data_IF_304707480908
#
_entry.id   IF_304707480908
#
_cell.length_a   1.000
_cell.length_b   1.000
_cell.length_c   1.000
_cell.angle_alpha   90.00
_cell.angle_beta   90.00
_cell.angle_gamma   90.00
#
_symmetry.space_group_name_H-M   'P 1'
#
loop_
_entity.id
_entity.type
_entity.pdbx_description
1 polymer ?
#
# COMPACT_ATOMS: atom_id res chain seq x y z
N UNK A 1 -27.14 -10.84 18.22
CA UNK A 1 -26.67 -11.61 17.23
C UNK A 1 -25.28 -12.05 17.71
N UNK A 2 -24.50 -13.67 17.09
CA UNK A 2 -23.38 -13.83 17.75
C UNK A 2 -22.30 -13.10 16.89
N UNK A 3 -21.27 -12.80 17.42
CA UNK A 3 -20.08 -11.72 16.51
C UNK A 3 -19.80 -12.84 15.63
N UNK A 4 -19.57 -12.26 14.12
CA UNK A 4 -19.11 -12.94 13.15
C UNK A 4 -17.47 -13.46 13.07
N UNK A 5 -17.78 -14.70 12.50
CA UNK A 5 -16.10 -15.33 12.73
C UNK A 5 -14.88 -14.71 11.96
N UNK A 6 -13.80 -13.79 13.05
CA UNK A 6 -13.14 -13.08 11.92
C UNK A 6 -11.58 -13.75 12.32
N UNK A 7 -10.51 -13.67 10.81
CA UNK A 7 -9.39 -14.18 11.12
C UNK A 7 -8.56 -12.79 11.36
N UNK A 8 -7.23 -12.85 11.48
CA UNK A 8 -6.24 -11.87 10.85
C UNK A 8 -5.05 -12.65 10.08
N UNK A 9 -4.57 -11.88 9.39
CA UNK A 9 -3.34 -12.37 8.87
C UNK A 9 -2.90 -11.54 8.75
N UNK A 10 -1.54 -11.51 9.40
CA UNK A 10 -0.54 -10.40 9.39
C UNK A 10 1.06 -11.06 8.34
N UNK A 11 1.46 -10.14 7.56
CA UNK A 11 2.69 -10.25 6.89
C UNK A 11 3.58 -9.67 7.34
N UNK A 12 5.18 -10.28 7.47
CA UNK A 12 6.19 -9.23 7.44
C UNK A 12 7.53 -10.58 7.27
N UNK A 13 8.56 -9.36 7.27
CA UNK A 13 9.62 -9.88 7.61
C UNK A 13 10.66 -9.46 8.61
N UNK A 14 11.02 -9.88 9.22
CA UNK A 14 12.50 -9.33 10.08
C UNK A 14 11.80 -8.00 10.76
N UNK A 15 10.72 -8.09 11.20
CA UNK A 15 9.91 -7.29 11.83
C UNK A 15 10.29 -7.09 13.37
N UNK A 16 10.60 -7.57 14.43
CA UNK A 16 11.01 -7.98 15.71
C UNK A 16 10.14 -8.14 16.54
N UNK A 17 10.43 -6.57 17.64
CA UNK A 17 9.67 -6.33 18.61
C UNK A 17 7.85 -5.46 17.69
N UNK A 18 7.91 -5.01 16.40
CA UNK A 18 6.94 -4.66 15.74
C UNK A 18 5.91 -5.76 15.33
N UNK A 19 6.19 -6.99 15.00
CA UNK A 19 5.29 -7.85 15.19
C UNK A 19 4.96 -8.53 16.22
N UNK A 20 5.88 -8.46 17.38
CA UNK A 20 4.91 -9.01 18.61
C UNK A 20 4.26 -7.62 19.22
N UNK A 21 3.93 -6.49 19.02
CA UNK A 21 3.13 -5.68 19.15
C UNK A 21 1.83 -5.45 18.07
N UNK A 22 2.08 -5.73 16.80
CA UNK A 22 1.13 -6.09 16.05
C UNK A 22 0.15 -7.19 16.45
N UNK A 23 0.95 -8.32 16.78
CA UNK A 23 0.32 -9.80 17.34
C UNK A 23 -0.78 -9.90 18.59
N UNK A 24 0.03 -8.91 19.27
CA UNK A 24 -0.66 -8.59 20.87
C UNK A 24 -2.02 -8.04 20.80
N UNK A 25 -1.70 -7.07 19.34
CA UNK A 25 -3.15 -6.05 19.99
C UNK A 25 -3.82 -6.33 18.83
N UNK A 26 -3.38 -8.01 18.62
CA UNK A 26 -4.90 -8.69 17.65
C UNK A 26 -5.71 -9.82 18.49
N UNK A 27 -4.78 -10.03 19.60
CA UNK A 27 -5.12 -11.24 20.60
C UNK A 27 -6.44 -11.21 21.16
N UNK A 28 -7.03 -12.16 20.85
CA UNK A 28 -8.98 -11.87 21.44
C UNK A 28 -9.33 -11.19 21.13
N UNK A 29 -9.00 -10.12 19.80
CA UNK A 29 -10.38 -9.70 18.73
C UNK A 29 -10.36 -10.62 17.84
N UNK A 30 -9.61 -11.66 17.57
CA UNK A 30 -10.21 -12.73 16.26
C UNK A 30 -9.81 -13.93 16.78
N UNK A 31 -10.76 -14.98 15.95
CA UNK A 31 -10.71 -16.30 16.35
C UNK A 31 -9.50 -17.05 15.91
N UNK A 32 -9.22 -16.75 14.59
CA UNK A 32 -8.26 -17.41 13.94
C UNK A 32 -6.76 -16.29 14.04
N UNK A 33 -5.33 -16.48 13.93
CA UNK A 33 -4.21 -15.55 14.04
C UNK A 33 -3.29 -16.04 12.88
N UNK A 34 -3.07 -15.58 12.22
CA UNK A 34 -2.28 -16.05 11.08
C UNK A 34 -1.16 -15.44 10.71
N UNK A 35 0.39 -15.42 11.28
CA UNK A 35 1.44 -14.69 10.57
C UNK A 35 2.15 -15.60 9.51
N UNK A 36 2.25 -15.01 8.68
CA UNK A 36 3.35 -15.01 7.37
C UNK A 36 4.23 -14.79 6.91
N UNK A 37 5.53 -15.66 7.24
CA UNK A 37 6.81 -14.86 7.33
C UNK A 37 7.24 -15.55 5.66
N UNK A 38 7.81 -14.63 5.50
CA UNK A 38 8.65 -14.19 4.63
C UNK A 38 10.47 -14.40 4.52
N UNK A 39 10.66 -15.21 5.24
CA UNK A 39 11.86 -15.47 5.46
C UNK A 39 13.06 -14.46 6.57
N UNK A 40 11.81 -14.35 7.43
CA UNK A 40 12.68 -13.99 8.73
C UNK A 40 14.02 -14.35 9.49
N UNK A 41 14.54 -13.90 9.45
CA UNK A 41 16.47 -14.30 10.24
C UNK A 41 16.26 -13.82 12.04
N UNK A 42 15.39 -12.96 12.69
CA UNK A 42 15.02 -12.39 13.72
C UNK A 42 14.67 -13.17 14.41
N UNK A 43 14.37 -14.33 14.42
CA UNK A 43 13.26 -14.57 15.50
C UNK A 43 11.76 -14.35 15.17
N UNK A 44 11.62 -13.87 14.48
CA UNK A 44 9.99 -13.51 14.42
C UNK A 44 9.18 -14.59 13.87
N UNK A 45 9.54 -15.28 13.32
CA UNK A 45 8.37 -16.80 13.27
C UNK A 45 8.12 -17.93 14.50
N UNK A 46 9.53 -18.06 15.03
CA UNK A 46 9.25 -18.38 16.67
C UNK A 46 8.38 -17.35 17.49
N UNK A 47 8.40 -15.98 18.05
CA UNK A 47 7.82 -15.32 18.53
C UNK A 47 6.31 -15.06 18.14
N UNK A 48 5.78 -15.17 16.99
CA UNK A 48 4.40 -15.49 16.42
C UNK A 48 4.05 -17.13 16.62
N UNK A 49 4.50 -18.21 17.25
CA UNK A 49 4.55 -19.68 17.76
C UNK A 49 3.95 -19.32 19.17
N UNK A 50 4.76 -19.07 19.75
CA UNK A 50 4.76 -18.58 21.07
C UNK A 50 3.49 -17.32 21.82
N UNK A 51 3.46 -16.68 20.82
CA UNK A 51 2.04 -15.44 20.95
C UNK A 51 0.82 -16.14 20.44
N UNK A 52 0.75 -17.85 19.69
CA UNK A 52 -0.71 -18.66 19.45
C UNK A 52 -1.02 -18.40 18.10
N UNK A 53 -0.11 -17.88 17.15
CA UNK A 53 -0.16 -17.29 15.81
C UNK A 53 0.01 -18.45 15.16
N UNK A 54 -0.99 -18.99 13.73
CA UNK A 54 -0.22 -20.18 12.96
C UNK A 54 -0.01 -19.69 11.78
N UNK A 55 2.14 -19.84 11.98
CA UNK A 55 3.00 -19.72 11.31
C UNK A 55 2.87 -20.30 9.82
N UNK A 56 2.91 -19.51 8.62
CA UNK A 56 2.84 -19.87 7.23
C UNK A 56 3.96 -19.46 6.99
N UNK A 57 4.95 -20.49 6.52
CA UNK A 57 6.65 -19.77 5.98
C UNK A 57 6.20 -20.09 4.43
N UNK A 58 6.47 -18.50 3.59
CA UNK A 58 6.53 -19.03 2.06
C UNK A 58 7.63 -19.35 1.75
N UNK A 59 7.50 -20.04 0.15
CA UNK A 59 8.83 -20.81 -0.25
C UNK A 59 9.80 -19.65 -0.76
N UNK A 60 10.93 -19.43 -0.76
CA UNK A 60 11.84 -18.54 -1.23
C UNK A 60 12.35 -18.83 -2.53
N UNK A 61 12.09 -19.62 -2.72
CA UNK A 61 12.49 -20.02 -4.13
C UNK A 61 11.85 -19.46 -5.19
N UNK A 62 10.18 -18.94 -4.97
CA UNK A 62 9.87 -17.98 -5.89
C UNK A 62 9.87 -16.67 -5.29
N UNK A 63 9.48 -15.36 -6.09
CA UNK A 63 9.60 -14.33 -5.55
C UNK A 63 8.72 -13.71 -4.58
N UNK A 64 9.55 -13.27 -3.28
CA UNK A 64 8.29 -12.30 -2.47
C UNK A 64 7.80 -11.16 -2.99
N UNK A 65 6.92 -11.43 -2.23
CA UNK A 65 5.45 -9.85 -2.79
C UNK A 65 4.82 -10.53 -1.71
N UNK A 66 4.69 -9.00 -1.01
CA UNK A 66 3.27 -8.58 -0.29
C UNK A 66 1.56 -9.51 -0.66
N UNK A 67 1.21 -9.52 -1.94
CA UNK A 67 0.35 -10.38 -2.71
C UNK A 67 0.41 -11.86 -2.06
N UNK A 68 1.53 -12.40 -2.53
CA UNK A 68 1.64 -13.60 -2.39
C UNK A 68 1.55 -14.18 -0.73
N UNK A 69 2.32 -13.17 0.13
CA UNK A 69 2.13 -13.75 1.92
C UNK A 69 0.92 -13.60 2.18
N UNK A 70 -0.22 -12.59 1.85
CA UNK A 70 -1.64 -12.39 1.96
C UNK A 70 -2.50 -13.73 1.28
N UNK A 71 -2.38 -13.94 -0.05
CA UNK A 71 -2.92 -15.19 -0.15
C UNK A 71 -2.72 -16.22 0.34
N UNK A 72 -1.52 -16.58 0.66
CA UNK A 72 -0.81 -17.95 1.64
C UNK A 72 -1.54 -17.79 2.63
N UNK A 73 -1.94 -16.86 3.37
CA UNK A 73 -2.42 -16.70 4.95
C UNK A 73 -4.10 -16.61 4.56
N UNK A 74 -4.11 -16.19 3.82
CA UNK A 74 -5.76 -16.43 3.13
C UNK A 74 -6.27 -18.16 3.05
N UNK A 75 -5.18 -18.54 2.38
CA UNK A 75 -5.31 -20.43 2.07
C UNK A 75 -5.59 -21.12 3.20
N UNK A 76 -5.22 -20.31 4.71
CA UNK A 76 -5.01 -21.46 5.79
C UNK A 76 -6.19 -20.86 6.44
N UNK A 77 -6.52 -20.13 6.37
CA UNK A 77 -8.10 -19.68 6.89
C UNK A 77 -8.63 -21.13 7.58
N UNK A 78 -9.98 -21.14 8.38
CA UNK A 78 -9.97 -21.85 8.87
C UNK A 78 -11.95 -21.69 8.33
N UNK A 79 -12.79 -23.14 7.82
CA UNK A 79 -14.07 -22.74 7.37
C UNK A 79 -14.91 -22.18 8.10
N UNK A 80 -15.57 -21.42 7.66
CA UNK A 80 -16.61 -20.49 8.35
C UNK A 80 -16.23 -19.13 8.66
N UNK A 81 -15.20 -18.48 8.64
CA UNK A 81 -14.56 -17.88 8.99
C UNK A 81 -14.91 -16.46 7.72
N UNK A 82 -15.53 -15.54 8.11
CA UNK A 82 -16.58 -14.00 7.37
C UNK A 82 -15.89 -13.11 7.07
N UNK A 83 -15.23 -12.88 7.97
CA UNK A 83 -14.03 -11.67 7.86
C UNK A 83 -12.62 -12.05 7.94
N UNK A 84 -12.01 -11.07 7.24
CA UNK A 84 -10.11 -11.35 7.54
C UNK A 84 -9.57 -9.95 7.27
N UNK A 85 -9.02 -9.62 8.83
CA UNK A 85 -8.41 -8.68 9.21
C UNK A 85 -6.87 -8.88 8.10
N UNK A 86 -6.55 -8.09 6.80
CA UNK A 86 -5.06 -8.04 6.83
C UNK A 86 -4.64 -7.09 7.60
N UNK A 87 -2.73 -7.37 7.93
CA UNK A 87 -2.28 -6.20 8.65
C UNK A 87 -0.65 -6.43 8.44
N UNK A 88 -0.23 -5.60 7.80
CA UNK A 88 1.22 -5.69 7.79
C UNK A 88 2.27 -5.46 9.08
N UNK A 89 2.96 -6.27 9.68
CA UNK A 89 3.74 -6.64 10.78
C UNK A 89 4.43 -6.04 11.53
N UNK A 90 4.41 -4.48 11.02
CA UNK A 90 4.68 -3.23 11.27
C UNK A 90 3.99 -2.12 11.88
N UNK A 91 2.15 -3.11 11.95
CA UNK A 91 1.34 -1.92 12.50
C UNK A 91 0.93 -2.66 13.34
N UNK A 92 0.02 -1.60 14.54
CA UNK A 92 -0.37 -1.94 15.68
C UNK A 92 -2.18 -1.86 15.88
N UNK A 93 -2.92 -2.43 15.54
CA UNK A 93 -4.39 -2.47 15.53
C UNK A 93 -4.89 -1.66 16.80
N UNK A 94 -6.02 -0.61 16.53
CA UNK A 94 -6.81 0.24 17.95
C UNK A 94 -7.68 -1.29 17.86
N UNK A 95 -7.87 -0.84 19.38
CA UNK A 95 -8.49 -2.24 20.49
C UNK A 95 -9.86 -2.18 19.99
N UNK A 96 -10.52 -1.16 19.37
CA UNK A 96 -11.84 -0.62 19.23
C UNK A 96 -12.33 -0.89 17.47
N UNK A 97 -11.21 -1.23 16.87
CA UNK A 97 -11.41 -0.98 15.28
C UNK A 97 -12.05 -2.11 14.63
N UNK A 98 -11.63 -3.98 15.05
CA UNK A 98 -12.06 -5.24 14.34
C UNK A 98 -13.78 -5.17 15.12
N UNK A 99 -13.77 -4.94 15.75
CA UNK A 99 -15.78 -4.70 16.28
C UNK A 99 -16.24 -3.73 16.16
N UNK A 100 -15.53 -2.37 15.91
CA UNK A 100 -16.18 -1.38 14.81
C UNK A 100 -16.21 -1.83 13.43
N UNK A 101 -15.59 -2.55 12.52
CA UNK A 101 -15.14 -2.41 11.26
C UNK A 101 -16.55 -4.01 10.98
N UNK A 102 -16.33 -4.66 12.08
CA UNK A 102 -16.96 -5.79 11.45
C UNK A 102 -18.81 -5.61 11.78
N UNK A 103 -19.38 -4.88 13.15
CA UNK A 103 -20.52 -4.48 12.89
C UNK A 103 -21.08 -3.22 11.24
N UNK A 104 -20.42 -2.62 11.63
CA UNK A 104 -20.22 -1.78 9.43
C UNK A 104 -20.49 -3.02 8.54
N UNK A 105 -19.68 -3.94 8.45
CA UNK A 105 -19.90 -4.40 7.06
C UNK A 105 -20.72 -6.00 7.11
N UNK A 106 -21.59 -6.03 8.07
CA UNK A 106 -22.52 -7.19 8.81
C UNK A 106 -23.85 -5.52 8.65
N UNK A 107 -23.67 -4.73 8.64
CA UNK A 107 -24.96 -3.37 8.03
C UNK A 107 -24.73 -3.19 6.90
N UNK A 108 -23.63 -3.68 6.17
CA UNK A 108 -23.43 -3.34 5.02
C UNK A 108 -23.15 -4.59 4.14
N UNK A 109 -24.17 -5.09 3.47
CA UNK A 109 -23.83 -6.90 2.78
C UNK A 109 -23.17 -6.58 1.75
N UNK A 110 -23.26 -5.18 1.15
CA UNK A 110 -22.78 -5.07 -0.27
C UNK A 110 -20.82 -4.33 0.18
N UNK A 111 -20.92 -3.97 1.25
CA UNK A 111 -19.49 -3.53 1.61
C UNK A 111 -18.47 -4.94 1.41
N UNK A 112 -17.52 -4.80 0.55
CA UNK A 112 -16.25 -6.21 0.65
C UNK A 112 -14.99 -5.74 1.45
N UNK A 113 -14.49 -4.58 1.96
CA UNK A 113 -13.84 -3.86 2.77
C UNK A 113 -13.93 -2.73 3.48
N UNK A 114 -13.65 -2.62 4.63
CA UNK A 114 -13.75 -1.41 5.51
C UNK A 114 -12.20 -1.28 5.91
N UNK A 115 -12.09 0.14 6.02
CA UNK A 115 -10.91 0.55 6.18
C UNK A 115 -10.82 1.55 7.22
N UNK A 116 -9.83 2.05 8.24
CA UNK A 116 -9.78 3.05 9.14
C UNK A 116 -8.95 4.19 9.16
N UNK A 117 -8.79 4.99 9.98
CA UNK A 117 -7.56 5.89 9.74
C UNK A 117 -6.20 4.99 10.26
N UNK A 118 -5.35 4.66 9.25
CA UNK A 118 -3.47 4.22 9.45
C UNK A 118 -2.79 5.75 9.67
N UNK A 119 -2.31 6.11 11.02
CA UNK A 119 -1.51 6.57 11.53
C UNK A 119 -0.16 6.02 11.80
N UNK A 120 0.88 6.83 11.46
CA UNK A 120 2.56 7.19 11.26
C UNK A 120 2.27 6.90 13.19
N UNK A 121 3.31 5.96 13.29
CA UNK A 121 3.71 6.32 15.30
C UNK A 121 4.40 7.25 15.41
N UNK A 122 5.18 7.75 14.56
CA UNK A 122 6.11 8.99 14.70
C UNK A 122 6.57 9.92 13.95
N UNK A 123 5.29 10.18 13.59
CA UNK A 123 5.16 11.77 12.50
C UNK A 123 6.27 12.40 12.71
N UNK A 124 6.69 12.76 14.17
CA UNK A 124 7.47 14.14 14.53
C UNK A 124 9.29 13.72 13.85
N UNK A 125 9.66 12.34 14.23
CA UNK A 125 10.58 11.98 13.83
C UNK A 125 11.59 12.66 12.27
N UNK A 126 10.58 12.42 11.22
CA UNK A 126 11.55 12.71 10.27
C UNK A 126 10.37 13.63 9.16
N UNK A 127 10.36 14.28 8.22
CA UNK A 127 9.70 14.95 7.12
C UNK A 127 8.64 13.85 6.69
N UNK A 128 9.65 12.58 6.03
CA UNK A 128 8.89 11.29 5.30
C UNK A 128 8.02 10.90 5.85
N UNK A 129 7.91 10.59 7.91
CA UNK A 129 7.20 9.98 8.27
C UNK A 129 5.83 10.57 8.24
N UNK A 130 6.41 12.40 8.56
CA UNK A 130 4.85 13.21 8.57
C UNK A 130 3.80 13.02 7.21
N UNK A 131 5.19 12.90 6.36
CA UNK A 131 4.30 12.49 4.85
C UNK A 131 3.30 11.82 4.61
N UNK A 132 3.56 10.37 5.06
CA UNK A 132 2.50 9.37 5.32
C UNK A 132 1.91 9.31 5.59
N UNK A 133 1.78 9.81 7.28
CA UNK A 133 0.82 10.11 7.97
C UNK A 133 -0.25 10.75 7.07
N UNK A 134 -0.15 12.16 6.32
CA UNK A 134 -0.86 12.83 5.57
C UNK A 134 -1.50 12.20 4.50
N UNK A 135 -0.51 11.32 3.82
CA UNK A 135 -1.15 10.56 2.84
C UNK A 135 -1.94 9.36 3.32
N UNK A 136 -2.14 8.57 4.33
CA UNK A 136 -3.15 8.28 4.83
C UNK A 136 -4.06 8.18 5.18
N UNK A 137 -4.39 9.87 5.74
CA UNK A 137 -5.45 10.48 5.90
C UNK A 137 -6.38 10.73 4.46
N UNK A 138 -7.09 9.68 4.44
CA UNK A 138 -7.83 9.46 3.17
C UNK A 138 -9.13 9.85 3.60
N UNK A 139 -10.29 10.41 2.68
CA UNK A 139 -11.70 11.03 3.10
C UNK A 139 -12.55 9.69 3.39
N UNK A 140 -13.46 10.25 4.54
CA UNK A 140 -14.59 9.04 5.25
C UNK A 140 -15.56 9.00 4.20
N UNK A 141 -15.88 7.84 3.80
CA UNK A 141 -17.10 7.36 2.91
C UNK A 141 -16.88 6.52 1.83
N UNK A 142 -17.48 5.95 0.95
CA UNK A 142 -17.54 5.32 -0.45
C UNK A 142 -15.81 5.54 -0.64
N UNK A 143 -14.95 4.37 -0.97
CA UNK A 143 -13.33 4.81 -1.64
C UNK A 143 -13.07 3.69 -2.51
N UNK A 144 -12.37 4.47 -3.25
CA UNK A 144 -11.57 3.28 -4.42
C UNK A 144 -10.81 2.51 -3.98
N UNK A 145 -10.31 2.57 -3.00
CA UNK A 145 -8.63 1.61 -2.20
C UNK A 145 -8.38 1.94 -0.54
N UNK A 146 -8.21 0.63 -0.34
CA UNK A 146 -8.12 0.72 1.26
C UNK A 146 -6.70 1.21 1.85
N UNK A 147 -5.79 0.39 1.71
CA UNK A 147 -4.11 0.28 1.74
C UNK A 147 -4.12 -0.88 2.09
N UNK A 148 -3.37 -0.98 2.64
CA UNK A 148 -2.38 -2.25 3.28
C UNK A 148 -2.87 -3.16 4.02
N UNK A 149 -3.51 -2.13 5.22
CA UNK A 149 -4.53 -2.85 6.08
C UNK A 149 -5.99 -2.65 6.18
N UNK A 150 -7.19 -3.73 6.12
CA UNK A 150 -8.33 -3.47 5.97
C UNK A 150 -8.96 -5.05 6.93
N UNK A 151 -10.18 -4.84 7.15
CA UNK A 151 -11.04 -5.91 7.15
C UNK A 151 -11.49 -6.06 6.30
N UNK A 152 -11.71 -7.39 5.52
CA UNK A 152 -11.92 -7.36 4.34
C UNK A 152 -13.44 -8.71 4.51
N UNK A 153 -14.29 -8.63 3.24
CA UNK A 153 -15.47 -10.04 3.29
C UNK A 153 -14.96 -11.06 2.39
N UNK A 154 -14.36 -12.56 3.45
CA UNK A 154 -13.78 -13.56 2.75
C UNK A 154 -13.98 -14.11 1.25
N UNK A 155 -15.42 -14.15 1.64
CA UNK A 155 -16.20 -14.65 -0.31
C UNK A 155 -15.65 -13.94 -1.37
N UNK A 156 -15.52 -12.08 -0.83
CA UNK A 156 -15.28 -11.23 -2.06
C UNK A 156 -14.30 -11.36 -2.82
N UNK A 157 -13.29 -11.52 -1.31
CA UNK A 157 -11.89 -11.91 -1.68
C UNK A 157 -11.74 -13.18 -2.91
N UNK A 158 -12.59 -14.01 -2.29
CA UNK A 158 -11.83 -15.77 -3.21
C UNK A 158 -12.33 -15.52 -3.91
N UNK A 159 -13.75 -14.81 -4.79
CA UNK A 159 -14.80 -14.58 -5.39
C UNK A 159 -13.79 -13.60 -6.87
N UNK A 160 -13.28 -12.83 -6.38
CA UNK A 160 -12.64 -11.65 -6.91
C UNK A 160 -10.88 -12.46 -7.86
N UNK A 161 -10.76 -14.08 -6.79
CA UNK A 161 -9.51 -15.01 -7.34
C UNK A 161 -8.37 -14.48 -6.51
N UNK A 162 -8.09 -13.42 -5.28
CA UNK A 162 -7.39 -13.01 -3.83
C UNK A 162 -6.33 -11.72 -4.86
N UNK A 163 -5.60 -11.86 -4.20
CA UNK A 163 -4.36 -10.58 -4.94
C UNK A 163 -3.31 -11.42 -5.95
N UNK A 164 -3.10 -10.08 -7.07
CA UNK A 164 -2.34 -10.97 -7.66
C UNK A 164 -0.73 -10.94 -7.41
N UNK A 165 -0.12 -11.85 -7.30
CA UNK A 165 0.83 -12.17 -6.70
C UNK A 165 2.29 -11.79 -7.51
N UNK A 166 2.14 -11.29 -8.86
CA UNK A 166 3.12 -10.67 -9.49
C UNK A 166 3.31 -9.37 -8.91
N UNK A 167 2.55 -8.70 -8.64
CA UNK A 167 2.31 -7.06 -8.65
C UNK A 167 3.41 -7.07 -7.33
N UNK A 168 4.52 -6.34 -7.43
CA UNK A 168 5.68 -5.70 -6.44
C UNK A 168 4.99 -4.85 -6.01
N UNK A 169 4.02 -3.90 -6.08
CA UNK A 169 3.12 -3.05 -5.45
C UNK A 169 1.92 -2.41 -6.09
N UNK A 170 0.89 -1.88 -5.04
CA UNK A 170 -0.46 -1.79 -5.62
C UNK A 170 -1.10 -3.09 -6.04
N UNK A 171 -0.71 -3.95 -5.55
CA UNK A 171 -1.73 -5.24 -5.25
C UNK A 171 -2.97 -5.06 -4.77
N UNK A 172 -3.21 -4.03 -3.65
CA UNK A 172 -4.57 -3.83 -2.75
C UNK A 172 -5.20 -2.52 -3.13
N UNK A 173 -4.67 -1.59 -3.91
CA UNK A 173 -6.07 -1.10 -5.54
C UNK A 173 -6.28 -2.05 -6.56
N UNK A 174 -5.28 -2.97 -6.68
CA UNK A 174 -5.64 -4.08 -8.12
C UNK A 174 -6.96 -4.62 -7.57
N UNK A 175 -6.86 -5.49 -6.65
CA UNK A 175 -7.81 -6.08 -5.84
C UNK A 175 -9.39 -5.15 -5.80
N UNK A 176 -9.09 -4.03 -5.12
CA UNK A 176 -9.88 -2.98 -5.12
C UNK A 176 -10.91 -2.58 -5.92
N UNK A 177 -10.16 -2.75 -7.59
CA UNK A 177 -10.84 -2.48 -8.44
C UNK A 177 -11.84 -3.49 -8.85
N UNK A 178 -10.92 -4.48 -9.10
CA UNK A 178 -11.34 -5.90 -9.54
C UNK A 178 -12.72 -6.29 -8.25
N UNK A 179 -12.48 -5.67 -7.18
CA UNK A 179 -13.76 -6.07 -6.47
C UNK A 179 -15.10 -4.75 -6.95
N UNK A 180 -14.52 -4.13 -6.96
CA UNK A 180 -15.84 -3.00 -7.35
C UNK A 180 -16.25 -3.00 -8.76
N UNK A 181 -15.64 -3.48 -9.63
CA UNK A 181 -16.05 -4.47 -10.71
C UNK A 181 -17.01 -5.28 -10.86
N UNK A 182 -16.77 -5.88 -9.70
CA UNK A 182 -17.78 -6.79 -9.57
C UNK A 182 -19.43 -6.56 -8.70
N UNK A 183 -19.23 -5.38 -8.40
CA UNK A 183 -19.51 -4.87 -8.05
C UNK A 183 -20.33 -4.33 -5.83
N UNK A 184 -19.24 -4.58 -5.87
CA UNK A 184 -18.98 -4.53 -4.57
C UNK A 184 -18.52 -3.00 -3.91
N UNK A 185 -18.08 -2.42 -2.67
CA UNK A 185 -18.05 -1.11 -2.34
C UNK A 185 -16.85 -1.49 -1.08
N UNK A 186 -16.08 -0.41 -1.17
CA UNK A 186 -14.89 -0.23 -0.61
C UNK A 186 -15.29 0.81 0.12
N UNK A 187 -15.13 0.94 1.73
CA UNK A 187 -15.58 1.77 2.53
C UNK A 187 -14.51 2.16 3.29
N UNK A 188 -14.04 3.43 3.68
CA UNK A 188 -13.03 4.30 4.65
C UNK A 188 -14.16 5.05 5.66
N UNK A 189 -14.13 3.82 6.87
CA UNK A 189 -14.20 4.70 8.09
C UNK A 189 -14.28 5.80 9.36
N UNK A 190 -14.70 6.56 9.89
CA UNK A 190 -14.50 7.67 10.77
C UNK A 190 -13.98 6.85 11.71
N UNK A 191 -13.55 5.95 11.97
CA UNK A 191 -12.55 4.78 12.96
C UNK A 191 -10.59 4.91 13.05
N UNK A 192 -10.04 4.90 14.14
CA UNK A 192 -8.46 4.73 14.54
C UNK A 192 -8.95 3.56 13.90
N UNK A 193 -7.87 2.93 12.87
CA UNK A 193 -7.33 1.67 12.60
C UNK A 193 -5.93 0.53 13.21
N UNK A 194 -4.64 1.65 12.51
CA UNK A 194 -3.66 1.07 12.86
C UNK A 194 -2.34 2.33 13.14
N UNK A 195 -1.44 1.77 14.34
CA UNK A 195 -0.14 2.95 14.04
C UNK A 195 1.02 1.90 13.50
N UNK A 196 1.02 2.40 12.46
CA UNK A 196 2.07 2.11 11.83
C UNK A 196 3.69 2.64 11.78
N UNK A 197 4.41 1.92 11.89
CA UNK A 197 6.03 2.45 12.20
C UNK A 197 6.70 2.65 10.60
N UNK A 198 6.74 3.47 10.08
CA UNK A 198 7.06 3.42 9.00
C UNK A 198 8.52 3.01 8.30
N UNK A 199 9.28 3.80 9.83
CA UNK A 199 10.95 3.71 9.31
C UNK A 199 11.50 4.97 8.80
N UNK A 200 11.12 5.31 7.86
CA UNK A 200 11.12 6.23 6.97
C UNK A 200 12.53 7.60 7.21
N UNK A 201 13.66 7.59 7.38
CA UNK A 201 14.53 8.59 8.43
C UNK A 201 15.29 9.03 7.46
N UNK A 202 15.63 8.64 6.05
CA UNK A 202 16.18 9.34 4.95
C UNK A 202 16.12 9.23 3.45
N UNK A 203 15.94 10.44 3.07
CA UNK A 203 15.48 10.80 1.63
C UNK A 203 15.57 9.58 0.79
N UNK A 204 17.22 8.48 0.71
CA UNK A 204 17.30 7.70 0.00
C UNK A 204 15.80 6.35 -0.54
N UNK A 205 15.32 6.05 1.19
CA UNK A 205 14.20 5.42 1.88
C UNK A 205 12.84 5.61 1.24
N UNK A 206 12.55 7.50 1.40
CA UNK A 206 11.61 7.74 0.55
C UNK A 206 11.67 7.81 -1.26
N UNK A 207 12.47 8.19 -1.64
CA UNK A 207 13.49 7.85 -2.94
C UNK A 207 12.36 6.54 -3.46
N UNK A 208 12.94 5.60 -2.90
CA UNK A 208 12.64 4.23 -3.13
C UNK A 208 11.28 3.81 -3.08
N UNK A 209 10.56 4.49 -1.78
CA UNK A 209 9.07 3.89 -1.90
C UNK A 209 8.57 4.95 -2.87
N UNK A 210 8.89 6.20 -3.52
CA UNK A 210 7.86 7.02 -4.42
C UNK A 210 8.23 6.25 -5.53
N UNK A 211 9.76 5.47 -5.75
CA UNK A 211 9.95 5.04 -6.71
C UNK A 211 8.89 3.71 -7.40
N UNK A 212 8.79 3.02 -6.27
CA UNK A 212 7.78 1.59 -6.42
C UNK A 212 6.41 2.01 -6.25
N UNK A 213 6.43 3.36 -6.16
CA UNK A 213 4.91 3.90 -6.29
C UNK A 213 4.53 4.25 -8.22
N UNK A 214 5.47 4.65 -8.15
CA UNK A 214 5.87 4.83 -9.91
C UNK A 214 6.08 3.74 -10.86
N UNK A 215 6.42 2.57 -10.38
CA UNK A 215 6.15 1.04 -10.84
C UNK A 215 4.79 0.36 -11.01
N UNK A 216 4.21 1.00 -9.77
CA UNK A 216 3.11 0.78 -9.45
C UNK A 216 2.09 0.80 -10.20
N UNK A 217 2.04 2.42 -10.79
CA UNK A 217 1.13 3.10 -11.38
C UNK A 217 1.08 2.45 -13.12
N UNK A 218 2.91 3.15 -13.36
CA UNK A 218 2.93 1.91 -14.91
C UNK A 218 2.34 0.38 -14.93
N UNK A 219 2.33 -0.08 -14.01
CA UNK A 219 2.15 -1.70 -13.74
C UNK A 219 0.31 -1.70 -13.88
N UNK A 220 -0.34 -1.28 -13.01
CA UNK A 220 -1.74 -0.94 -12.80
C UNK A 220 -2.26 -0.53 -14.59
N UNK A 221 -1.85 0.82 -14.74
CA UNK A 221 -1.83 1.08 -16.06
C UNK A 221 -2.03 0.33 -17.05
N UNK A 222 -1.24 0.02 -17.39
CA UNK A 222 -1.20 -1.57 -18.12
C UNK A 222 -1.72 -2.57 -18.01
N UNK A 223 -2.19 -2.89 -17.23
CA UNK A 223 -2.94 -3.76 -16.93
C UNK A 223 -4.49 -3.80 -16.82
N UNK A 224 -5.04 -2.31 -16.43
CA UNK A 224 -6.31 -1.94 -16.51
C UNK A 224 -6.54 -0.45 -16.98
N UNK A 225 -5.58 0.36 -17.59
CA UNK A 225 -5.45 1.25 -17.98
C UNK A 225 -7.20 1.55 -19.46
N UNK A 226 -6.72 0.27 -20.28
CA UNK A 226 -7.78 0.41 -20.96
C UNK A 226 -9.56 0.17 -20.30
N UNK A 227 -9.39 0.02 -19.18
CA UNK A 227 -11.26 0.06 -18.66
C UNK A 227 -11.49 1.40 -18.44
N UNK A 228 -12.74 1.30 -18.02
CA UNK A 228 -13.52 2.69 -18.04
C UNK A 228 -13.43 3.65 -16.97
N UNK A 229 -12.71 2.57 -15.85
CA UNK A 229 -11.84 3.58 -15.01
C UNK A 229 -10.27 4.23 -15.32
N UNK A 230 -10.22 4.01 -16.22
CA UNK A 230 -8.69 4.34 -16.66
C UNK A 230 -7.55 4.21 -15.51
N UNK A 231 -7.42 2.90 -15.03
CA UNK A 231 -6.72 2.79 -13.36
C UNK A 231 -5.50 3.26 -13.68
N UNK A 232 -4.83 4.15 -12.42
CA UNK A 232 -3.84 4.90 -12.69
C UNK A 232 -3.02 5.19 -13.94
N UNK A 233 -3.60 5.75 -15.01
CA UNK A 233 -3.25 6.07 -16.43
C UNK A 233 -2.92 7.42 -16.01
N UNK A 234 -3.94 8.21 -15.15
CA UNK A 234 -3.37 9.67 -14.99
C UNK A 234 -2.27 9.74 -14.54
N UNK A 235 -1.63 9.04 -13.43
CA UNK A 235 -0.95 8.94 -12.34
C UNK A 235 0.47 8.76 -12.85
N UNK A 236 0.56 7.85 -14.06
CA UNK A 236 1.57 7.52 -15.24
C UNK A 236 1.97 8.77 -16.11
N UNK A 237 0.79 8.90 -16.25
CA UNK A 237 1.33 10.41 -17.42
C UNK A 237 1.71 11.44 -16.56
N UNK A 238 1.23 11.38 -15.45
CA UNK A 238 1.91 12.73 -14.72
C UNK A 238 3.21 12.26 -13.97
N UNK A 239 3.28 11.55 -13.91
CA UNK A 239 4.97 11.22 -13.63
C UNK A 239 5.98 11.38 -14.67
N UNK A 240 5.50 10.52 -15.87
CA UNK A 240 6.40 10.42 -16.94
C UNK A 240 6.56 11.81 -17.47
N UNK A 241 5.26 12.53 -17.22
CA UNK A 241 5.66 14.26 -18.11
C UNK A 241 6.20 15.14 -16.76
N UNK A 242 6.31 14.80 -15.47
CA UNK A 242 6.62 15.82 -14.82
C UNK A 242 8.21 15.59 -14.38
N UNK A 243 8.51 14.22 -14.65
CA UNK A 243 9.56 13.65 -13.82
C UNK A 243 10.40 13.00 -15.45
N UNK A 244 10.04 13.41 -16.18
CA UNK A 244 11.15 12.83 -17.33
C UNK A 244 10.78 13.54 -18.59
N UNK A 245 9.83 13.61 -18.94
CA UNK A 245 9.21 14.26 -20.48
C UNK A 245 9.87 16.02 -20.49
N UNK A 246 9.48 16.51 -19.31
CA UNK A 246 9.42 18.23 -18.98
C UNK A 246 10.92 18.45 -19.19
N UNK A 247 12.06 17.79 -18.01
CA UNK A 247 12.94 17.99 -17.70
C UNK A 247 13.83 17.62 -18.80
N UNK A 248 13.77 16.69 -19.57
CA UNK A 248 14.29 16.54 -20.86
C UNK A 248 14.25 17.32 -21.79
N UNK A 249 12.76 17.41 -22.22
CA UNK A 249 12.65 19.08 -22.76
C UNK A 249 13.50 20.60 -22.87
N UNK A 250 13.83 20.71 -21.31
CA UNK A 250 14.49 21.62 -21.18
C UNK A 250 16.01 21.64 -21.11
N UNK A 251 16.12 20.42 -20.91
CA UNK A 251 17.56 20.22 -21.37
C UNK A 251 18.21 20.48 -22.50
N UNK A 252 16.84 19.84 -23.69
CA UNK A 252 17.82 19.68 -25.18
C UNK A 252 17.41 21.09 -25.50
N UNK A 253 16.20 22.00 -25.12
CA UNK A 253 16.32 23.58 -25.25
C UNK A 253 17.06 24.42 -25.14
N UNK A 254 17.84 23.89 -23.60
CA UNK A 254 19.05 25.24 -23.20
C UNK A 254 20.35 24.23 -24.15
N UNK A 255 20.46 23.29 -24.71
CA UNK A 255 21.39 23.22 -25.89
C UNK A 255 21.05 24.27 -26.85
N UNK A 256 20.13 24.85 -27.11
CA UNK A 256 19.86 25.13 -28.31
C UNK A 256 20.25 27.02 -27.84
N UNK A 257 19.13 26.97 -26.81
CA UNK A 257 19.96 28.85 -26.13
C UNK A 257 19.32 28.82 -24.47
N UNK A 258 20.77 29.38 -23.60
CA UNK A 258 20.73 29.07 -22.23
C UNK A 258 19.73 29.08 -21.26
N UNK A 259 19.06 31.00 -22.02
CA UNK A 259 18.12 31.14 -21.09
C UNK A 259 16.56 30.29 -21.22
N UNK A 260 16.79 29.17 -21.91
CA UNK A 260 15.58 28.42 -21.68
C UNK A 260 15.92 27.45 -20.63
N UNK A 261 16.93 27.57 -20.00
CA UNK A 261 17.05 27.04 -18.69
C UNK A 261 16.23 27.96 -17.71
N UNK A 262 15.45 28.85 -17.95
CA UNK A 262 14.48 29.54 -17.42
C UNK A 262 13.23 28.63 -16.85
N UNK A 263 12.92 27.57 -18.20
CA UNK A 263 11.70 27.20 -18.08
C UNK A 263 11.73 25.82 -16.65
N UNK A 264 12.87 26.23 -16.46
CA UNK A 264 13.19 25.28 -15.24
C UNK A 264 12.26 25.77 -13.81
N UNK A 265 11.94 27.04 -13.88
CA UNK A 265 11.32 27.99 -12.85
C UNK A 265 9.92 27.56 -13.04
N UNK A 266 9.11 26.68 -13.75
CA UNK A 266 7.81 26.03 -13.39
C UNK A 266 7.87 25.04 -12.43
N UNK A 267 9.05 24.34 -11.92
CA UNK A 267 8.97 23.59 -10.53
C UNK A 267 8.52 24.36 -9.14
N UNK A 268 9.74 25.16 -9.06
CA UNK A 268 9.07 26.23 -7.66
C UNK A 268 7.93 26.77 -7.91
N UNK A 269 7.78 27.28 -9.05
CA UNK A 269 6.22 28.14 -9.35
C UNK A 269 5.07 26.73 -9.32
N UNK A 270 5.50 25.12 -9.60
CA UNK A 270 4.13 24.08 -8.92
C UNK A 270 4.01 24.09 -7.45
N UNK A 271 5.37 24.24 -6.84
CA UNK A 271 5.60 24.07 -5.66
C UNK A 271 4.82 25.06 -5.01
N UNK A 272 4.95 27.09 -5.03
CA UNK A 272 4.44 27.83 -4.63
C UNK A 272 2.48 27.49 -4.65
N UNK A 273 2.46 27.12 -5.85
CA UNK A 273 0.72 27.05 -6.08
C UNK A 273 0.40 25.59 -5.31
N UNK A 274 0.80 24.76 -5.41
CA UNK A 274 0.59 23.51 -4.45
C UNK A 274 0.35 24.15 -3.04
N UNK A 275 1.22 24.72 -2.64
CA UNK A 275 1.85 25.20 -1.26
C UNK A 275 0.26 25.47 0.01
N UNK A 276 0.05 26.23 -1.38
CA UNK A 276 -1.84 26.82 -1.08
C UNK A 276 -2.58 26.01 -0.50
N UNK A 277 -2.19 24.55 -0.90
CA UNK A 277 -3.59 23.68 -0.68
C UNK A 277 -2.93 22.89 0.24
N UNK A 278 -1.22 22.17 0.55
CA UNK A 278 -1.29 21.52 1.22
C UNK A 278 -0.41 21.74 1.78
N UNK A 279 0.54 23.08 2.38
CA UNK A 279 1.88 23.54 3.05
C UNK A 279 2.43 23.18 2.05
N UNK A 280 3.71 23.89 2.45
CA UNK A 280 5.27 23.97 1.61
C UNK A 280 5.83 22.33 1.82
N UNK A 281 5.73 21.56 2.45
CA UNK A 281 6.84 20.65 2.72
C UNK A 281 5.60 19.69 1.85
N UNK A 282 4.15 19.22 1.95
CA UNK A 282 3.77 18.12 1.23
C UNK A 282 3.88 18.37 -0.14
N UNK A 283 4.02 20.09 -1.02
CA UNK A 283 3.80 20.57 -2.58
C UNK A 283 5.62 19.76 -2.67
N UNK A 284 6.57 20.79 -2.22
CA UNK A 284 7.77 19.98 -2.03
C UNK A 284 8.31 18.49 -2.79
N UNK A 285 7.65 17.23 -1.63
CA UNK A 285 7.33 16.39 -1.78
C UNK A 285 7.11 15.52 -2.87
N UNK A 286 5.89 16.47 -3.15
CA UNK A 286 4.87 16.51 -4.30
C UNK A 286 5.46 16.48 -5.60
N UNK A 287 6.19 17.31 -5.72
CA UNK A 287 7.03 17.83 -6.74
C UNK A 287 8.08 17.09 -6.95
N UNK A 288 8.80 16.83 -6.07
CA UNK A 288 10.31 15.79 -6.42
C UNK A 288 9.75 14.63 -6.19
N UNK A 289 8.66 13.94 -5.97
CA UNK A 289 7.86 12.44 -5.91
C UNK A 289 8.03 12.16 -7.52
N UNK A 290 7.36 13.04 -8.42
CA UNK A 290 7.33 13.20 -9.76
C UNK A 290 8.82 12.45 -10.23
N UNK A 291 9.92 12.91 -10.35
CA UNK A 291 11.22 12.04 -10.67
C UNK A 291 11.57 10.78 -10.16
N UNK A 292 11.11 10.29 -9.10
CA UNK A 292 11.32 8.86 -8.43
C UNK A 292 10.19 8.15 -9.01
N UNK A 293 9.14 8.51 -8.79
CA UNK A 293 7.92 8.03 -10.12
C UNK A 293 7.88 7.97 -11.35
N UNK A 294 8.11 8.81 -11.78
CA UNK A 294 9.24 8.78 -13.35
C UNK A 294 10.34 7.87 -13.24
N UNK A 295 10.96 7.51 -12.40
CA UNK A 295 12.27 6.40 -12.84
C UNK A 295 11.80 5.08 -12.50
N UNK A 296 10.53 5.02 -11.94
CA UNK A 296 9.72 3.39 -11.59
C UNK A 296 8.92 3.06 -13.20
N UNK A 297 8.40 4.35 -13.06
CA UNK A 297 7.63 4.05 -14.53
C UNK A 297 8.67 3.93 -15.60
N UNK A 298 9.67 4.15 -15.76
CA UNK A 298 10.80 3.91 -17.00
C UNK A 298 11.45 3.02 -16.99
N UNK A 299 11.18 2.09 -15.40
CA UNK A 299 11.94 1.01 -14.89
C UNK A 299 10.96 -0.05 -15.53
N UNK A 300 9.78 0.19 -15.27
CA UNK A 300 8.60 -1.25 -15.43
C UNK A 300 8.73 -1.30 -17.09
N UNK A 301 8.70 -0.30 -17.87
CA UNK A 301 8.38 -0.46 -19.24
C UNK A 301 9.74 -0.98 -19.69
N UNK A 302 10.94 -0.73 -19.55
CA UNK A 302 12.40 -1.03 -19.85
C UNK A 302 12.08 -2.93 -19.56
N UNK A 303 11.65 -2.88 -18.29
CA UNK A 303 11.59 -4.83 -17.64
C UNK A 303 10.55 -5.27 -18.58
N UNK A 304 9.61 -4.53 -19.34
CA UNK A 304 8.54 -5.00 -19.70
C UNK A 304 9.12 -5.37 -21.34
N UNK A 305 9.59 -4.53 -21.85
CA UNK A 305 10.49 -4.35 -23.36
C UNK A 305 11.34 -5.54 -23.52
N UNK A 306 11.88 -5.94 -22.39
CA UNK A 306 13.04 -7.05 -21.96
C UNK A 306 12.52 -8.10 -21.68
N UNK A 307 11.60 -8.44 -21.60
CA UNK A 307 10.80 -9.53 -21.58
C UNK A 307 10.70 -10.03 -19.98
N UNK A 308 11.50 -9.25 -19.06
CA UNK A 308 12.08 -9.00 -17.26
C UNK A 308 11.18 -9.14 -16.64
N UNK A 309 11.13 -9.75 -15.43
CA UNK A 309 10.43 -9.32 -13.85
C UNK A 309 11.45 -8.70 -13.22
N UNK A 310 10.82 -8.14 -12.83
CA UNK A 310 11.84 -7.35 -11.62
C UNK A 310 11.26 -7.46 -9.69
N UNK A 311 11.82 -8.04 -9.37
CA UNK A 311 12.22 -8.16 -7.49
C UNK A 311 11.45 -6.98 -6.79
N UNK A 312 11.11 -7.23 -5.60
CA UNK A 312 10.54 -6.08 -4.80
C UNK A 312 12.05 -4.52 -4.58
N UNK A 313 11.57 -3.82 -4.89
CA UNK A 313 12.66 -2.49 -3.85
C UNK A 313 12.04 -2.74 -2.65
N UNK A 314 13.18 -2.98 -1.96
CA UNK A 314 13.00 -3.27 -0.63
C UNK A 314 13.54 -1.22 -0.02
N UNK A 315 12.50 -0.57 0.64
CA UNK A 315 13.14 0.57 0.84
C UNK A 315 13.69 0.76 2.75
N UNK A 316 13.29 -0.17 3.69
CA UNK A 316 13.38 -0.40 4.75
C UNK A 316 14.78 -0.84 5.37
#
# INVERSE_FOLDING_TARGET
>A
MSAPPIAAVVIGRNEGERLIRCLRSLQGQVQQLVYVDSGSSDGSAAAARDLGATVVNLDLSQRFTAARARNAGLAVLENGIEFVQFVDGDCEVDPDWIATAADFMQAHPKAAVACGRRRERFPEVSVYNRLCDAEWDTPVGEAKACGGDALMRVVAVYTAGGYREGLIAGEEPELCLRLRRAGWQIWRLEAEMTLHDAQILRFGQWWNRSRRAGHAFAEGAALHGAGVERHWVAETRRALLWGAALPVAIALAALAHPLLMLASLIYPAQVLRLSRRMGFERALFSVLGKFAEAAGALEFYWHRWRGSARGILEYK
#
